data_IF_397791805819
#
_entry.id   IF_397791805819
#
_cell.length_a   1.000
_cell.length_b   1.000
_cell.length_c   1.000
_cell.angle_alpha   90.00
_cell.angle_beta   90.00
_cell.angle_gamma   90.00
#
_symmetry.space_group_name_H-M   'P 1'
#
loop_
_entity.id
_entity.type
_entity.pdbx_description
1 polymer ?
#
# COMPACT_ATOMS: atom_id res chain seq x y z
N UNK A 1 0.68 -10.90 9.81
CA UNK A 1 2.17 -11.10 8.51
C UNK A 1 2.37 -10.09 7.12
N UNK A 2 3.39 -9.77 6.72
CA UNK A 2 3.26 -8.80 6.18
C UNK A 2 4.05 -9.70 4.57
N UNK A 3 3.56 -9.62 3.46
CA UNK A 3 4.24 -10.87 2.24
C UNK A 3 5.23 -9.47 1.43
N UNK A 4 5.68 -8.39 1.50
CA UNK A 4 6.40 -7.99 0.54
C UNK A 4 6.66 -6.43 1.47
N UNK A 5 7.95 -6.81 1.54
CA UNK A 5 8.84 -5.45 2.23
C UNK A 5 8.90 -4.44 1.84
N UNK A 6 8.95 -3.21 2.26
CA UNK A 6 8.93 -1.96 2.34
C UNK A 6 10.44 -1.62 1.58
N UNK A 7 10.80 -1.17 0.30
CA UNK A 7 11.96 -1.21 0.13
C UNK A 7 12.60 0.08 1.32
N UNK A 8 14.21 -0.56 1.63
CA UNK A 8 14.89 0.60 3.07
C UNK A 8 15.02 1.98 2.17
N UNK A 9 14.84 3.10 3.26
CA UNK A 9 14.52 4.29 2.38
C UNK A 9 13.25 4.88 2.05
N UNK A 10 12.29 4.31 1.83
CA UNK A 10 11.05 4.56 1.77
C UNK A 10 10.75 5.59 2.74
N UNK A 11 10.06 6.52 2.45
CA UNK A 11 9.55 7.83 3.38
C UNK A 11 7.55 7.86 3.13
N UNK A 12 7.52 7.20 4.13
CA UNK A 12 5.73 6.72 4.37
C UNK A 12 4.96 8.26 4.64
N UNK A 13 5.80 8.92 4.55
CA UNK A 13 5.24 10.25 5.22
C UNK A 13 4.81 11.03 4.20
N UNK A 14 5.36 10.40 2.26
CA UNK A 14 5.06 11.02 1.43
C UNK A 14 3.62 10.65 1.12
N UNK A 15 3.12 9.73 1.43
CA UNK A 15 2.21 8.73 1.41
C UNK A 15 1.30 8.96 1.97
N UNK A 16 -0.34 8.73 1.31
CA UNK A 16 -1.58 9.26 2.35
C UNK A 16 -2.41 8.04 2.39
N UNK A 17 -2.62 7.02 0.92
CA UNK A 17 -3.30 5.84 1.41
C UNK A 17 -2.48 4.76 0.81
N UNK A 18 -3.12 3.42 1.07
CA UNK A 18 -2.44 2.08 0.54
C UNK A 18 -3.88 1.76 -0.20
N UNK A 19 -3.60 1.05 -1.43
CA UNK A 19 -4.05 0.34 -2.47
C UNK A 19 -4.12 -1.60 -2.18
N UNK A 20 -5.05 -1.86 -2.65
CA UNK A 20 -5.28 -3.62 -2.62
C UNK A 20 -5.23 -3.47 -4.47
N UNK A 21 -4.58 -3.61 -4.91
CA UNK A 21 -4.43 -3.85 -6.48
C UNK A 21 -4.33 -5.55 -6.78
N UNK A 22 -5.42 -6.12 -7.81
CA UNK A 22 -5.90 -7.56 -8.31
C UNK A 22 -5.12 -7.29 -9.78
N UNK A 23 -3.81 -7.96 -9.93
CA UNK A 23 -3.58 -7.97 -11.29
C UNK A 23 -4.14 -8.73 -12.77
N UNK A 24 -4.63 -9.52 -11.44
CA UNK A 24 -5.38 -11.03 -12.62
C UNK A 24 -6.55 -9.84 -13.54
N UNK A 25 -7.10 -9.06 -13.21
CA UNK A 25 -8.48 -7.79 -12.97
C UNK A 25 -7.98 -6.70 -13.62
N UNK A 26 -6.84 -6.60 -13.19
CA UNK A 26 -6.24 -4.80 -13.68
C UNK A 26 -6.93 -4.11 -12.85
N UNK A 27 -7.16 -4.49 -11.53
CA UNK A 27 -8.48 -3.06 -10.45
C UNK A 27 -8.20 -3.22 -9.49
N UNK A 28 -8.35 -2.12 -9.00
CA UNK A 28 -8.33 -1.48 -7.68
C UNK A 28 -9.28 -2.57 -6.29
N UNK A 29 -9.12 -3.19 -5.94
CA UNK A 29 -10.16 -3.63 -4.80
C UNK A 29 -10.47 -3.20 -3.78
N UNK A 30 -9.20 -1.93 -2.88
CA UNK A 30 -9.69 -1.47 -2.35
C UNK A 30 -8.71 -0.57 -1.97
N UNK A 31 -9.26 0.39 -0.78
CA UNK A 31 -8.11 1.83 -0.53
C UNK A 31 -8.17 1.63 0.98
N UNK A 32 -7.11 2.05 1.82
CA UNK A 32 -7.02 2.58 3.13
C UNK A 32 -6.37 3.55 3.21
N UNK A 33 -6.74 4.71 4.08
CA UNK A 33 -5.93 6.01 4.81
C UNK A 33 -4.22 5.45 5.17
N UNK A 34 -3.20 5.93 4.94
CA UNK A 34 -2.09 5.54 5.72
C UNK A 34 -1.84 6.27 6.96
N UNK A 35 -2.23 5.49 8.20
CA UNK A 35 -2.41 6.52 9.31
C UNK A 35 -1.41 6.25 9.96
N UNK A 36 -0.89 7.08 11.15
CA UNK A 36 0.20 6.14 12.03
C UNK A 36 -0.91 6.21 13.46
N UNK A 37 -0.33 4.66 13.39
CA UNK A 37 -1.33 3.99 14.64
C UNK A 37 -0.99 4.91 16.41
#
# INVERSE_FOLDING_TARGET
>A
DQNYEIPAGTDLAKFRTVSVYCERFNANFGAAPLEKF
#
